data_IF_254961718717
#
_entry.id   IF_254961718717
#
_cell.length_a   1.000
_cell.length_b   1.000
_cell.length_c   1.000
_cell.angle_alpha   90.00
_cell.angle_beta   90.00
_cell.angle_gamma   90.00
#
_symmetry.space_group_name_H-M   'P 1'
#
loop_
_entity.id
_entity.type
_entity.pdbx_description
1 polymer ?
#
# COMPACT_ATOMS: atom_id res chain seq x y z
N UNK A 1 29.43 74.43 -44.42
CA UNK A 1 30.35 73.30 -44.01
C UNK A 1 30.61 73.15 -42.49
N UNK A 2 30.55 74.35 -41.41
CA UNK A 2 30.45 74.43 -40.29
C UNK A 2 29.48 73.85 -38.88
N UNK A 3 28.20 73.78 -39.64
CA UNK A 3 27.29 73.36 -38.89
C UNK A 3 26.87 71.87 -38.83
N UNK A 4 27.21 70.73 -39.74
CA UNK A 4 27.62 69.66 -39.89
C UNK A 4 28.28 68.84 -38.67
N UNK A 5 29.33 69.70 -38.52
CA UNK A 5 30.15 69.18 -37.50
C UNK A 5 29.71 69.18 -36.36
N UNK A 6 29.48 70.59 -36.10
CA UNK A 6 29.04 70.30 -34.31
C UNK A 6 27.50 69.46 -34.24
N UNK A 7 26.31 68.78 -35.39
CA UNK A 7 25.47 68.00 -34.63
C UNK A 7 26.07 66.33 -34.71
N UNK A 8 27.76 66.41 -35.41
CA UNK A 8 27.90 64.94 -35.60
C UNK A 8 28.52 64.32 -34.37
N UNK A 9 29.13 65.74 -33.58
CA UNK A 9 30.10 65.65 -32.62
C UNK A 9 28.93 65.62 -31.60
N UNK A 10 27.88 66.14 -31.33
CA UNK A 10 26.75 66.29 -30.43
C UNK A 10 25.99 64.39 -29.97
N UNK A 11 26.07 64.07 -31.43
CA UNK A 11 25.02 62.92 -31.65
C UNK A 11 26.04 61.53 -31.36
N UNK A 12 27.60 62.10 -31.23
CA UNK A 12 28.62 60.77 -30.63
C UNK A 12 28.56 61.15 -29.43
N UNK A 13 28.44 62.23 -28.62
CA UNK A 13 28.57 62.68 -27.48
C UNK A 13 27.41 61.82 -26.44
N UNK A 14 26.37 62.17 -27.44
CA UNK A 14 24.69 61.77 -26.93
C UNK A 14 25.14 59.86 -26.95
N UNK A 15 25.60 59.57 -27.77
CA UNK A 15 25.73 57.93 -28.19
C UNK A 15 26.82 57.29 -27.09
N UNK A 16 27.85 58.22 -26.58
CA UNK A 16 28.81 57.47 -25.36
C UNK A 16 28.03 57.96 -24.40
N UNK A 17 27.70 58.59 -24.09
CA UNK A 17 26.37 58.87 -22.59
C UNK A 17 25.90 57.98 -22.65
N UNK A 18 24.57 57.71 -23.46
CA UNK A 18 23.98 56.72 -23.14
C UNK A 18 24.25 55.26 -22.96
N UNK A 19 25.28 54.76 -23.45
CA UNK A 19 26.24 53.62 -23.09
C UNK A 19 26.67 53.75 -22.53
N UNK A 20 27.37 54.40 -21.49
CA UNK A 20 27.76 55.01 -20.40
C UNK A 20 26.69 54.90 -19.08
N UNK A 21 25.13 55.03 -19.93
CA UNK A 21 24.28 54.94 -18.55
C UNK A 21 23.98 53.54 -18.76
N UNK A 22 23.44 52.85 -19.86
CA UNK A 22 23.07 51.49 -19.85
C UNK A 22 23.80 51.14 -18.81
N UNK A 23 25.40 50.95 -19.14
CA UNK A 23 26.56 49.85 -18.50
C UNK A 23 26.48 50.08 -17.04
N UNK A 24 25.84 51.34 -16.51
CA UNK A 24 25.72 51.59 -15.30
C UNK A 24 24.60 51.27 -14.64
N UNK A 25 23.44 50.79 -15.26
CA UNK A 25 21.98 50.81 -14.83
C UNK A 25 21.82 49.19 -15.07
N UNK A 26 22.53 48.72 -15.83
CA UNK A 26 22.79 47.13 -15.67
C UNK A 26 23.98 46.70 -14.69
N UNK A 27 25.14 47.21 -14.34
CA UNK A 27 26.35 46.96 -13.14
C UNK A 27 24.93 46.87 -12.17
N UNK A 28 24.47 48.11 -11.54
CA UNK A 28 23.84 48.38 -10.84
C UNK A 28 21.80 47.71 -10.62
N UNK A 29 21.66 47.08 -11.58
CA UNK A 29 21.09 45.65 -11.47
C UNK A 29 21.38 44.70 -11.29
N UNK A 30 22.35 44.54 -12.00
CA UNK A 30 23.85 43.23 -11.87
C UNK A 30 24.13 42.94 -9.95
N UNK A 31 24.34 44.10 -9.71
CA UNK A 31 24.63 44.55 -8.24
C UNK A 31 23.47 44.03 -7.57
N UNK A 32 22.59 44.97 -7.49
CA UNK A 32 20.93 44.43 -6.80
C UNK A 32 20.62 42.73 -7.13
N UNK A 33 20.82 42.45 -8.26
CA UNK A 33 20.60 40.50 -8.05
C UNK A 33 21.41 39.82 -7.77
N UNK A 34 22.85 40.55 -7.86
CA UNK A 34 23.75 39.57 -7.20
C UNK A 34 23.21 39.70 -5.18
N UNK A 35 22.88 40.85 -4.77
CA UNK A 35 22.62 41.17 -3.63
C UNK A 35 21.42 40.11 -2.99
N UNK A 36 20.40 40.28 -3.74
CA UNK A 36 19.32 39.49 -4.09
C UNK A 36 19.44 37.85 -3.60
N UNK A 37 20.51 37.24 -4.47
CA UNK A 37 21.03 36.12 -4.71
C UNK A 37 21.90 35.87 -3.55
N UNK A 38 22.62 36.30 -3.30
CA UNK A 38 23.35 36.42 -1.48
C UNK A 38 22.63 36.28 -0.96
N UNK A 39 21.41 36.44 -0.69
CA UNK A 39 20.55 36.38 0.30
C UNK A 39 19.74 35.27 -0.13
N UNK A 40 19.71 34.32 -0.62
CA UNK A 40 19.14 33.06 -1.45
C UNK A 40 19.64 32.16 -1.53
N UNK A 41 20.99 32.00 -1.53
CA UNK A 41 22.43 31.23 -1.78
C UNK A 41 23.51 31.28 -0.90
N UNK A 42 23.46 29.83 -0.26
CA UNK A 42 25.31 30.04 0.38
C UNK A 42 26.49 29.78 -0.40
N UNK A 43 27.14 30.31 -0.32
CA UNK A 43 28.51 30.43 -0.73
C UNK A 43 28.96 29.62 -1.61
N UNK A 44 28.81 28.73 -1.50
CA UNK A 44 29.15 27.57 -2.14
C UNK A 44 28.55 27.50 -3.59
N UNK A 45 27.33 27.74 -3.70
CA UNK A 45 26.10 27.75 -4.77
C UNK A 45 26.42 29.08 -5.59
N UNK A 46 27.22 30.33 -4.90
CA UNK A 46 27.26 31.33 -5.69
C UNK A 46 28.41 30.93 -6.91
N UNK A 47 29.54 30.02 -6.38
CA UNK A 47 30.28 29.97 -7.35
C UNK A 47 30.13 28.97 -8.52
N UNK A 48 29.22 28.05 -8.19
CA UNK A 48 28.70 27.54 -9.41
C UNK A 48 27.88 27.98 -10.64
N UNK A 49 27.14 29.12 -9.72
CA UNK A 49 26.35 30.37 -10.50
C UNK A 49 26.61 31.00 -11.31
N UNK A 50 27.77 31.20 -11.36
CA UNK A 50 28.85 32.46 -11.32
C UNK A 50 29.50 32.03 -12.71
N UNK A 51 30.12 30.59 -12.45
CA UNK A 51 30.51 29.84 -13.40
C UNK A 51 29.57 29.42 -14.31
N UNK A 52 28.22 28.85 -14.52
CA UNK A 52 27.35 28.37 -15.51
C UNK A 52 26.34 29.24 -16.31
N UNK A 53 26.03 30.64 -15.71
CA UNK A 53 25.09 31.34 -15.90
C UNK A 53 25.85 32.18 -17.31
N UNK A 54 26.84 32.71 -17.19
CA UNK A 54 27.61 33.47 -18.97
C UNK A 54 27.73 32.62 -19.87
N UNK A 55 27.83 30.99 -19.23
CA UNK A 55 27.98 29.63 -20.70
C UNK A 55 26.60 29.15 -20.99
N UNK A 56 25.42 29.72 -20.55
CA UNK A 56 23.63 29.45 -20.65
C UNK A 56 23.24 30.25 -21.13
N UNK A 57 24.03 31.56 -21.60
CA UNK A 57 22.96 32.42 -22.55
C UNK A 57 21.70 33.09 -21.24
N UNK A 58 21.67 33.07 -20.45
CA UNK A 58 20.94 33.54 -19.81
C UNK A 58 21.20 35.01 -18.85
N UNK A 59 20.39 35.79 -18.73
CA UNK A 59 20.66 36.80 -17.89
C UNK A 59 20.92 36.64 -16.25
N UNK A 60 21.50 37.61 -15.19
CA UNK A 60 22.01 37.09 -13.79
C UNK A 60 20.06 37.73 -13.30
N UNK A 61 19.49 38.65 -13.97
CA UNK A 61 18.29 39.22 -13.85
C UNK A 61 16.99 38.69 -14.66
N UNK A 62 17.08 37.80 -15.69
CA UNK A 62 16.21 37.29 -16.41
C UNK A 62 15.64 36.03 -15.64
N UNK A 63 15.20 36.04 -14.41
CA UNK A 63 14.49 34.60 -13.49
C UNK A 63 13.97 33.78 -14.99
N UNK A 64 13.15 34.21 -15.71
CA UNK A 64 12.44 33.27 -16.70
C UNK A 64 13.21 32.07 -17.23
N UNK A 65 14.53 32.77 -17.95
CA UNK A 65 15.53 31.99 -18.69
C UNK A 65 16.10 31.13 -17.59
N UNK A 66 16.42 31.84 -16.43
CA UNK A 66 17.08 30.65 -14.94
C UNK A 66 16.03 29.69 -14.64
N UNK A 67 14.76 29.97 -14.85
CA UNK A 67 13.82 28.90 -14.36
C UNK A 67 13.41 27.61 -15.53
N UNK A 68 13.56 28.10 -16.81
CA UNK A 68 13.06 27.23 -18.02
C UNK A 68 14.60 26.58 -18.54
N UNK A 69 15.38 27.02 -18.66
CA UNK A 69 16.74 26.44 -18.90
C UNK A 69 17.09 24.82 -18.22
N UNK A 70 16.65 23.92 -18.94
CA UNK A 70 17.21 22.62 -18.39
C UNK A 70 18.09 22.40 -18.12
N UNK A 71 19.01 22.54 -19.33
CA UNK A 71 20.68 22.30 -19.28
C UNK A 71 21.53 23.07 -18.42
N UNK A 72 21.11 23.98 -17.91
CA UNK A 72 21.69 24.79 -16.97
C UNK A 72 21.19 24.43 -15.60
N UNK A 73 19.93 23.99 -15.27
CA UNK A 73 19.45 23.56 -14.26
C UNK A 73 20.09 21.90 -14.07
N UNK A 74 20.45 21.52 -14.65
CA UNK A 74 21.07 19.79 -14.76
C UNK A 74 22.83 20.12 -14.12
N UNK A 75 22.93 20.90 -15.09
CA UNK A 75 24.68 21.26 -14.72
C UNK A 75 25.05 22.02 -13.04
N UNK A 76 24.07 23.04 -12.91
CA UNK A 76 24.01 23.20 -11.66
C UNK A 76 23.46 22.46 -10.86
N UNK A 77 22.52 21.60 -11.00
CA UNK A 77 22.51 20.42 -9.72
C UNK A 77 24.02 19.50 -9.19
N UNK A 78 24.60 19.40 -10.88
CA UNK A 78 25.85 18.62 -10.54
C UNK A 78 27.10 19.08 -9.72
N UNK A 79 27.19 20.47 -10.33
CA UNK A 79 27.97 21.32 -9.66
C UNK A 79 27.52 21.77 -8.15
N UNK A 80 26.66 21.87 -7.82
CA UNK A 80 26.41 21.89 -6.39
C UNK A 80 26.64 20.62 -5.61
N UNK A 81 26.08 19.71 -5.90
CA UNK A 81 26.11 18.06 -5.31
C UNK A 81 28.22 18.07 -4.79
N UNK A 82 28.47 18.40 -5.86
CA UNK A 82 30.43 18.20 -6.16
C UNK A 82 30.69 19.00 -5.55
N UNK A 83 30.62 20.57 -4.69
CA UNK A 83 30.69 21.55 -4.28
C UNK A 83 30.39 22.22 -2.87
N UNK A 84 28.87 21.63 -2.67
CA UNK A 84 28.02 22.26 -1.62
C UNK A 84 27.92 21.18 -0.53
N UNK A 85 28.22 21.05 0.66
CA UNK A 85 27.29 20.47 1.88
C UNK A 85 26.04 20.07 1.11
N UNK A 86 25.42 18.89 1.72
CA UNK A 86 24.07 18.65 0.92
C UNK A 86 23.07 19.41 1.73
N UNK A 87 23.16 20.22 2.91
CA UNK A 87 22.09 21.20 3.78
C UNK A 87 22.07 22.31 2.76
N UNK A 88 23.49 22.62 2.16
CA UNK A 88 23.88 24.27 1.20
C UNK A 88 23.06 23.77 -0.31
N UNK A 89 23.10 22.68 -0.29
CA UNK A 89 22.57 22.14 -2.04
C UNK A 89 20.26 22.41 -1.70
N UNK A 90 20.30 21.91 -0.63
CA UNK A 90 18.39 22.09 0.01
C UNK A 90 18.24 23.60 0.19
N UNK A 91 19.39 24.41 0.72
CA UNK A 91 19.25 25.73 0.51
C UNK A 91 19.15 26.30 -0.82
N UNK A 92 20.04 26.03 -1.48
CA UNK A 92 20.10 26.18 -3.18
C UNK A 92 18.86 26.34 -3.57
N UNK A 93 18.49 24.53 -3.89
CA UNK A 93 17.06 24.08 -4.32
C UNK A 93 15.81 25.32 -3.69
N UNK A 94 15.94 25.30 -2.67
CA UNK A 94 14.82 26.36 -2.04
C UNK A 94 14.75 27.79 -2.59
N UNK A 95 15.62 28.03 -2.37
CA UNK A 95 16.23 29.09 -2.84
C UNK A 95 15.67 29.69 -4.55
N UNK A 96 16.17 28.23 -5.30
CA UNK A 96 15.82 28.70 -6.76
C UNK A 96 14.38 28.22 -6.59
N UNK A 97 13.81 27.31 -6.08
CA UNK A 97 12.18 27.37 -6.08
C UNK A 97 11.80 28.85 -5.88
N UNK A 98 11.72 29.52 -4.51
CA UNK A 98 11.30 30.50 -4.08
C UNK A 98 11.32 31.49 -5.49
N UNK A 99 12.48 31.86 -6.11
CA UNK A 99 12.92 32.50 -7.13
C UNK A 99 11.82 32.65 -8.11
N UNK A 100 11.54 31.27 -8.71
CA UNK A 100 10.64 30.64 -10.06
C UNK A 100 9.39 30.59 -9.22
N UNK A 101 9.02 31.03 -8.24
CA UNK A 101 7.33 31.29 -7.62
C UNK A 101 6.75 29.83 -7.89
N UNK A 102 7.93 28.48 -7.45
CA UNK A 102 7.25 27.26 -8.05
C UNK A 102 6.23 27.00 -6.60
N UNK A 103 4.89 26.68 -6.48
CA UNK A 103 4.13 26.23 -5.91
C UNK A 103 4.61 25.34 -4.44
N UNK A 104 4.50 25.75 -3.36
CA UNK A 104 5.13 24.45 -2.48
C UNK A 104 4.15 24.25 -2.37
N UNK A 105 4.26 23.06 -2.22
CA UNK A 105 3.27 21.32 -2.85
C UNK A 105 3.22 20.92 -1.22
N UNK A 106 2.32 20.92 -0.69
CA UNK A 106 1.58 20.13 1.07
C UNK A 106 -0.11 19.04 0.69
N UNK A 107 1.10 18.10 0.50
CA UNK A 107 -0.09 16.84 0.73
C UNK A 107 -0.08 16.04 1.71
N UNK A 108 0.64 16.44 3.09
CA UNK A 108 0.79 16.13 4.13
C UNK A 108 -0.55 15.29 5.02
N UNK A 109 -1.87 16.10 4.73
CA UNK A 109 -2.92 15.18 5.18
C UNK A 109 -3.23 13.93 4.61
N UNK A 110 -2.95 13.42 3.72
CA UNK A 110 -3.13 11.94 2.48
C UNK A 110 -2.74 11.28 3.41
N UNK A 111 -1.39 10.85 4.09
CA UNK A 111 -1.15 9.66 4.36
C UNK A 111 -1.68 8.87 5.87
N UNK A 112 -2.06 10.35 6.89
CA UNK A 112 -2.43 9.97 7.79
C UNK A 112 -4.01 9.47 7.61
N UNK A 113 -4.86 10.14 6.68
CA UNK A 113 -6.02 10.11 7.00
C UNK A 113 -6.09 8.60 6.55
N UNK A 114 -5.63 8.04 5.55
CA UNK A 114 -5.83 7.07 5.07
C UNK A 114 -5.16 5.85 5.59
N UNK A 115 -4.41 5.93 6.44
CA UNK A 115 -3.35 5.37 7.78
C UNK A 115 -4.60 4.94 8.37
N UNK A 116 -5.54 5.90 8.74
CA UNK A 116 -6.39 5.91 9.82
C UNK A 116 -7.32 5.25 9.80
N UNK A 117 -8.20 5.37 8.42
CA UNK A 117 -9.53 4.90 8.12
C UNK A 117 -9.22 3.36 7.46
N UNK A 118 -8.10 3.52 7.21
CA UNK A 118 -7.96 1.74 5.94
C UNK A 118 -7.63 1.33 7.31
N UNK A 119 -6.84 1.18 8.20
CA UNK A 119 -6.59 0.35 9.26
C UNK A 119 -7.72 0.49 10.26
N UNK A 120 -8.54 1.33 10.53
CA UNK A 120 -10.06 1.20 10.85
C UNK A 120 -11.21 0.07 10.47
N UNK A 121 -10.80 0.26 9.48
CA UNK A 121 -12.01 -0.80 8.53
C UNK A 121 -11.32 -2.13 8.09
N UNK A 122 -10.10 -2.31 8.16
CA UNK A 122 -9.42 -3.25 8.10
C UNK A 122 -9.34 -4.32 9.75
N UNK A 123 -9.21 -3.17 10.79
CA UNK A 123 -9.47 -3.97 12.36
C UNK A 123 -11.12 -4.48 12.82
N UNK A 124 -11.95 -3.62 11.62
CA UNK A 124 -13.55 -4.33 12.13
C UNK A 124 -13.71 -5.51 11.24
N UNK A 125 -12.86 -5.57 10.19
CA UNK A 125 -12.96 -7.02 9.53
C UNK A 125 -12.48 -7.95 10.45
N UNK A 126 -11.29 -7.88 10.58
CA UNK A 126 -10.35 -8.68 11.51
C UNK A 126 -11.65 -9.17 13.09
N UNK A 127 -11.95 -8.36 13.34
CA UNK A 127 -12.53 -8.41 14.30
C UNK A 127 -13.75 -9.38 14.31
N UNK A 128 -14.51 -8.89 13.09
CA UNK A 128 -15.33 -9.86 13.01
C UNK A 128 -15.22 -11.15 12.45
N UNK A 129 -14.41 -11.22 11.87
CA UNK A 129 -13.83 -12.43 11.57
C UNK A 129 -13.30 -13.36 12.94
N UNK A 130 -12.83 -13.09 14.33
CA UNK A 130 -12.11 -13.87 15.35
C UNK A 130 -13.45 -13.42 15.88
N UNK A 131 -14.70 -12.90 15.99
CA UNK A 131 -16.03 -12.98 16.56
C UNK A 131 -16.66 -14.41 15.83
N UNK A 132 -16.01 -14.36 14.94
CA UNK A 132 -16.66 -15.64 13.95
C UNK A 132 -16.23 -17.06 14.16
N UNK A 133 -15.17 -16.53 15.35
CA UNK A 133 -14.20 -18.12 15.82
C UNK A 133 -14.46 -18.49 17.09
N UNK A 134 -15.50 -17.67 17.68
CA UNK A 134 -15.69 -17.36 19.05
C UNK A 134 -16.21 -18.87 19.85
N UNK A 135 -16.57 -19.36 20.79
CA UNK A 135 -17.17 -20.23 21.41
C UNK A 135 -18.57 -20.00 21.40
N UNK A 136 -19.55 -20.93 20.06
CA UNK A 136 -20.83 -20.98 20.36
C UNK A 136 -21.34 -20.44 18.92
N UNK A 137 -20.27 -20.19 17.93
CA UNK A 137 -20.15 -19.69 16.70
C UNK A 137 -20.08 -20.82 15.71
N UNK A 138 -19.62 -21.73 15.95
CA UNK A 138 -19.28 -23.33 15.36
C UNK A 138 -18.27 -23.11 14.36
N UNK A 139 -16.88 -22.14 14.17
CA UNK A 139 -15.80 -22.15 13.74
C UNK A 139 -14.51 -22.29 14.56
N UNK A 140 -13.98 -23.48 14.37
CA UNK A 140 -12.66 -23.42 15.57
C UNK A 140 -11.63 -22.81 14.56
N UNK A 141 -11.14 -22.20 15.80
CA UNK A 141 -9.60 -21.48 15.40
C UNK A 141 -8.33 -22.44 14.32
N UNK A 142 -7.60 -21.53 13.49
CA UNK A 142 -7.17 -22.14 12.26
C UNK A 142 -5.76 -21.51 12.26
N UNK A 143 -4.73 -22.14 11.24
CA UNK A 143 -3.82 -21.43 11.12
C UNK A 143 -3.97 -20.51 10.73
N UNK A 144 -5.07 -20.48 9.81
CA UNK A 144 -5.27 -19.11 8.80
C UNK A 144 -5.55 -17.46 9.79
N UNK A 145 -6.12 -18.16 11.05
CA UNK A 145 -6.42 -16.94 12.01
C UNK A 145 -5.23 -16.59 12.61
N UNK A 146 -4.38 -17.31 13.46
CA UNK A 146 -2.78 -17.02 13.74
C UNK A 146 -2.50 -16.14 12.89
N UNK A 147 -2.26 -16.43 11.30
CA UNK A 147 -1.10 -15.78 10.97
C UNK A 147 -1.80 -14.31 10.15
N UNK A 148 -3.39 -14.58 10.31
CA UNK A 148 -3.60 -13.16 10.22
C UNK A 148 -3.68 -12.08 11.16
N UNK A 149 -3.17 -12.64 12.29
CA UNK A 149 -3.17 -11.73 13.39
C UNK A 149 -2.23 -11.83 13.52
N UNK A 150 -0.77 -12.15 12.97
CA UNK A 150 0.50 -11.87 12.89
C UNK A 150 0.71 -10.74 11.79
N UNK A 151 0.01 -10.78 10.79
CA UNK A 151 -0.60 -9.83 9.74
C UNK A 151 -0.54 -8.28 9.97
N UNK A 152 -1.83 -8.53 11.06
CA UNK A 152 -2.16 -7.06 11.58
C UNK A 152 -1.53 -6.45 12.53
N UNK A 153 -0.81 -7.42 12.95
CA UNK A 153 0.51 -6.93 14.44
C UNK A 153 1.18 -6.34 14.06
N UNK A 154 2.14 -6.95 12.45
CA UNK A 154 2.98 -6.55 11.59
C UNK A 154 2.50 -5.34 11.36
N UNK A 155 1.62 -4.65 10.68
CA UNK A 155 0.80 -4.15 10.24
C UNK A 155 0.09 -2.70 11.44
N UNK A 156 0.85 -2.41 12.36
CA UNK A 156 0.60 -1.80 12.94
C UNK A 156 1.93 -0.48 12.98
N UNK A 157 2.86 -1.14 13.31
CA UNK A 157 4.45 -0.10 13.26
C UNK A 157 3.79 0.60 12.20
N UNK A 158 3.99 0.61 11.10
CA UNK A 158 3.47 1.26 9.53
C UNK A 158 2.23 2.22 9.49
N UNK A 159 0.98 2.04 9.97
CA UNK A 159 0.17 2.53 10.35
C UNK A 159 0.62 3.94 11.05
N UNK A 160 1.34 3.43 11.97
CA UNK A 160 1.88 4.28 12.96
C UNK A 160 2.95 5.47 12.86
N UNK A 161 4.04 4.20 11.84
CA UNK A 161 4.96 5.69 11.74
C UNK A 161 4.27 6.65 10.38
N UNK A 162 3.08 6.18 9.76
CA UNK A 162 2.57 6.81 8.41
C UNK A 162 2.21 8.30 9.50
N UNK A 163 1.99 8.63 10.87
CA UNK A 163 1.64 9.87 11.47
C UNK A 163 3.04 10.83 11.93
N UNK A 164 3.99 9.62 12.83
CA UNK A 164 5.38 10.45 12.55
C UNK A 164 5.84 10.82 11.61
N UNK A 165 5.89 10.13 10.32
CA UNK A 165 6.48 10.72 8.91
C UNK A 165 5.58 12.38 8.59
N UNK A 166 4.79 12.36 8.97
CA UNK A 166 3.96 13.62 8.48
C UNK A 166 4.45 15.01 9.94
N UNK A 167 4.93 14.05 10.49
CA UNK A 167 5.08 14.87 11.94
C UNK A 167 6.80 15.92 11.12
N UNK A 168 7.35 14.64 10.85
CA UNK A 168 8.63 15.32 10.30
C UNK A 168 8.76 15.32 8.69
N UNK A 169 7.46 16.26 8.34
CA UNK A 169 7.47 17.05 6.95
C UNK A 169 7.28 15.99 5.35
N UNK A 170 6.78 14.90 6.00
CA UNK A 170 6.49 14.01 4.32
C UNK A 170 5.13 14.76 3.75
N UNK A 171 5.16 14.85 2.38
CA UNK A 171 4.40 15.52 2.02
C UNK A 171 4.27 16.75 1.21
N UNK A 172 5.70 17.16 2.12
CA UNK A 172 6.20 18.41 1.50
C UNK A 172 7.51 18.44 0.48
N UNK A 173 7.69 19.14 0.10
CA UNK A 173 8.92 19.11 -0.92
C UNK A 173 10.39 19.40 0.05
N UNK A 174 11.09 18.78 -0.59
CA UNK A 174 12.76 18.22 0.47
C UNK A 174 13.19 19.50 0.86
N UNK A 175 13.51 20.00 0.28
CA UNK A 175 14.57 21.22 0.51
C UNK A 175 13.90 22.97 1.29
N UNK A 176 12.31 22.41 1.49
CA UNK A 176 12.05 23.33 2.62
C UNK A 176 12.22 22.43 4.19
N UNK A 177 12.74 21.63 4.47
CA UNK A 177 12.74 20.70 5.54
C UNK A 177 14.15 20.78 5.68
N UNK A 178 14.56 20.62 7.52
CA UNK A 178 16.05 20.92 8.09
C UNK A 178 16.65 19.12 7.72
N UNK A 179 17.30 19.09 7.41
CA UNK A 179 18.35 17.71 7.14
C UNK A 179 17.83 16.90 8.25
N UNK A 180 17.78 16.95 9.21
CA UNK A 180 17.48 15.60 10.41
C UNK A 180 15.91 15.42 10.62
N UNK A 181 14.95 16.21 9.92
CA UNK A 181 13.91 15.40 9.68
C UNK A 181 14.11 14.71 7.89
N UNK A 182 14.34 15.00 6.99
CA UNK A 182 14.67 14.10 6.02
C UNK A 182 15.16 12.56 6.48
N UNK A 183 16.70 12.93 7.34
CA UNK A 183 16.79 11.36 8.02
C UNK A 183 16.12 10.55 8.80
N UNK A 184 15.41 11.59 9.41
CA UNK A 184 14.18 10.57 10.06
C UNK A 184 13.22 10.02 9.28
N UNK A 185 12.73 10.61 8.14
CA UNK A 185 12.05 10.35 7.70
C UNK A 185 12.54 8.86 6.51
N UNK A 186 13.60 9.18 6.18
CA UNK A 186 14.37 7.67 5.96
C UNK A 186 14.46 6.46 7.10
N UNK A 187 14.72 6.99 7.73
CA UNK A 187 14.60 6.26 8.93
C UNK A 187 13.48 5.07 8.89
N UNK A 188 12.08 5.94 9.55
CA UNK A 188 10.82 5.07 10.00
C UNK A 188 10.52 4.54 8.43
N UNK A 189 11.21 4.93 7.15
CA UNK A 189 10.61 4.06 5.83
C UNK A 189 11.75 2.56 5.65
N UNK A 190 12.52 3.07 5.99
CA UNK A 190 13.80 1.58 6.21
C UNK A 190 12.88 0.52 6.58
N UNK A 191 12.62 1.20 7.86
CA UNK A 191 11.80 0.41 9.05
C UNK A 191 10.10 -0.37 8.67
N UNK A 192 9.46 0.80 8.05
CA UNK A 192 8.17 0.44 7.34
C UNK A 192 8.57 -0.62 6.13
N UNK A 193 9.52 -0.33 5.57
CA UNK A 193 9.73 -1.37 4.33
C UNK A 193 9.99 -2.91 4.71
N UNK A 194 11.03 -2.72 5.94
CA UNK A 194 10.84 -4.57 6.79
C UNK A 194 9.66 -4.91 7.39
N UNK A 195 8.77 -4.33 8.14
CA UNK A 195 7.15 -4.51 8.12
C UNK A 195 6.72 -5.03 7.44
N UNK A 196 6.39 -4.02 6.00
CA UNK A 196 5.61 -4.42 5.05
C UNK A 196 5.81 -6.11 4.18
N UNK A 197 7.18 -6.44 4.08
CA UNK A 197 7.50 -7.15 3.42
C UNK A 197 6.73 -8.42 4.38
N UNK A 198 6.79 -8.65 5.78
CA UNK A 198 6.55 -9.71 6.34
C UNK A 198 4.76 -9.53 6.88
N UNK A 199 4.75 -8.69 7.16
CA UNK A 199 2.86 -8.35 6.72
C UNK A 199 2.60 -8.48 5.53
N UNK A 200 3.31 -8.28 4.41
CA UNK A 200 2.81 -8.87 3.00
C UNK A 200 2.35 -10.43 2.96
N UNK A 201 3.46 -10.84 3.40
CA UNK A 201 3.76 -12.52 3.40
C UNK A 201 2.78 -12.91 4.24
N UNK A 202 3.22 -12.43 5.23
CA UNK A 202 1.82 -13.53 6.49
C UNK A 202 0.11 -13.03 5.94
N UNK A 203 0.07 -12.34 5.11
CA UNK A 203 -1.42 -11.78 4.39
C UNK A 203 -1.73 -13.07 3.52
N UNK A 204 -0.60 -13.25 2.47
CA UNK A 204 -0.73 -14.16 1.41
C UNK A 204 -0.93 -15.68 1.77
N UNK A 205 0.04 -15.96 3.41
CA UNK A 205 -0.04 -16.87 3.64
C UNK A 205 -1.04 -17.64 4.59
N UNK A 206 -2.09 -16.45 5.02
CA UNK A 206 -3.09 -16.17 5.48
C UNK A 206 -4.11 -16.98 4.40
N UNK A 207 -4.46 -16.15 3.36
CA UNK A 207 -5.50 -16.78 2.67
C UNK A 207 -4.72 -17.78 1.94
N UNK A 208 -3.69 -18.67 1.36
CA UNK A 208 -3.46 -19.93 1.07
C UNK A 208 -3.50 -21.00 2.24
N UNK A 209 -3.39 -20.97 3.92
CA UNK A 209 -3.93 -21.29 4.58
C UNK A 209 -5.27 -21.74 4.66
N UNK A 210 -6.13 -20.76 4.36
CA UNK A 210 -7.72 -21.12 4.12
C UNK A 210 -8.00 -21.30 2.70
N UNK A 211 -7.53 -21.66 1.90
CA UNK A 211 -7.37 -21.93 0.84
C UNK A 211 -7.20 -23.78 0.67
N UNK A 212 -5.90 -23.80 1.67
CA UNK A 212 -5.78 -25.08 1.90
C UNK A 212 -6.45 -25.87 2.85
N UNK A 213 -7.38 -25.27 3.93
CA UNK A 213 -8.42 -26.10 4.22
C UNK A 213 -9.74 -26.49 3.89
N UNK A 214 -9.68 -25.34 3.03
CA UNK A 214 -11.38 -25.50 1.39
C UNK A 214 -10.92 -27.17 1.20
N UNK A 215 -9.47 -26.74 0.64
CA UNK A 215 -9.38 -27.98 -0.51
C UNK A 215 -8.25 -29.19 -0.43
N UNK A 216 -8.76 -29.43 0.66
CA UNK A 216 -7.78 -30.71 1.61
C UNK A 216 -6.87 -32.08 0.39
N UNK A 217 -7.83 -32.40 -0.34
CA UNK A 217 -8.05 -33.74 -0.96
C UNK A 217 -7.36 -33.54 -2.26
N UNK A 218 -7.04 -32.39 -3.22
CA UNK A 218 -6.93 -32.61 -4.78
C UNK A 218 -5.27 -32.03 -4.96
N UNK A 219 -4.85 -32.22 -6.04
CA UNK A 219 -3.46 -31.57 -6.37
C UNK A 219 -3.29 -30.01 -6.42
N UNK A 220 -4.54 -29.44 -6.06
CA UNK A 220 -4.24 -27.90 -5.93
C UNK A 220 -3.83 -28.10 -4.42
N UNK A 221 -3.43 -28.69 -3.43
CA UNK A 221 -2.83 -28.77 -2.22
C UNK A 221 -1.50 -28.79 -2.14
N UNK A 222 -0.76 -29.46 -2.92
CA UNK A 222 0.33 -29.75 -3.50
C UNK A 222 0.87 -28.02 -4.24
N UNK A 223 0.07 -27.58 -4.89
CA UNK A 223 0.44 -26.22 -5.38
C UNK A 223 0.51 -25.14 -4.64
N UNK A 224 -0.79 -25.47 -3.28
CA UNK A 224 -0.74 -24.13 -2.37
C UNK A 224 0.70 -23.97 -1.19
N UNK A 225 0.96 -25.61 -1.37
CA UNK A 225 2.29 -25.31 -0.26
C UNK A 225 3.72 -24.91 -0.98
N UNK A 226 3.61 -25.01 -2.52
CA UNK A 226 4.62 -24.62 -3.25
C UNK A 226 4.25 -23.13 -3.55
N UNK A 227 3.37 -22.82 -3.57
CA UNK A 227 3.42 -21.13 -3.39
C UNK A 227 3.14 -20.82 -1.71
N UNK A 228 3.14 -20.97 -1.07
CA UNK A 228 3.68 -20.82 0.15
C UNK A 228 4.94 -20.67 0.42
N UNK A 229 5.64 -21.65 -0.32
CA UNK A 229 7.23 -21.33 -0.08
C UNK A 229 7.82 -20.20 -0.86
N UNK A 230 6.91 -20.25 -2.31
CA UNK A 230 7.57 -19.25 -2.43
C UNK A 230 7.37 -17.39 -2.73
N UNK A 231 6.17 -17.43 -1.79
CA UNK A 231 5.74 -15.93 -0.36
C UNK A 231 7.17 -16.21 0.72
N UNK A 232 7.15 -17.21 1.08
CA UNK A 232 8.35 -16.81 2.33
C UNK A 232 9.56 -16.93 1.43
N UNK A 233 9.75 -17.79 0.39
CA UNK A 233 11.25 -17.30 -0.12
C UNK A 233 11.36 -15.95 -0.83
N UNK A 234 10.49 -15.28 -1.23
CA UNK A 234 10.53 -13.85 -1.67
C UNK A 234 10.53 -12.76 -0.64
N UNK A 235 10.06 -13.33 0.65
CA UNK A 235 9.93 -12.36 1.80
C UNK A 235 11.12 -12.32 2.34
N UNK A 236 11.78 -13.52 2.52
CA UNK A 236 13.42 -14.04 3.21
C UNK A 236 14.07 -13.32 2.21
N UNK A 237 14.01 -13.30 0.91
CA UNK A 237 14.95 -12.77 -0.25
C UNK A 237 14.93 -11.22 -0.04
N UNK A 238 13.85 -10.12 -0.14
CA UNK A 238 13.61 -8.84 -0.22
C UNK A 238 13.90 -8.61 1.09
N UNK A 239 13.33 -9.24 2.54
CA UNK A 239 13.53 -8.76 3.53
C UNK A 239 15.08 -8.47 3.91
N UNK A 240 15.96 -9.70 3.88
CA UNK A 240 17.63 -9.60 4.04
C UNK A 240 17.95 -8.50 2.29
N UNK A 241 17.72 -8.51 1.53
CA UNK A 241 18.14 -7.55 0.61
C UNK A 241 17.98 -6.04 1.02
N UNK A 242 16.82 -5.89 1.59
CA UNK A 242 16.47 -4.05 2.20
C UNK A 242 17.26 -4.16 3.72
N UNK A 243 17.14 -5.17 4.21
CA UNK A 243 18.30 -5.10 6.31
C UNK A 243 19.53 -4.69 5.54
N UNK A 244 20.40 -5.89 4.43
CA UNK A 244 21.66 -5.05 3.65
C UNK A 244 21.60 -4.17 2.71
N UNK A 245 20.87 -3.26 2.83
CA UNK A 245 20.76 -2.70 1.31
C UNK A 245 22.12 -1.56 1.04
N UNK A 246 22.45 -1.16 2.46
CA UNK A 246 23.73 -0.19 2.77
C UNK A 246 24.83 -1.26 3.55
N UNK A 247 26.31 -0.20 3.14
CA UNK A 247 27.05 -0.81 4.13
C UNK A 247 27.94 0.95 4.48
N UNK A 248 27.93 0.79 5.35
CA UNK A 248 26.88 0.43 7.22
C UNK A 248 25.73 0.05 6.75
N UNK A 249 24.97 -0.04 7.60
CA UNK A 249 23.23 -0.25 7.71
C UNK A 249 22.62 1.20 7.72
N UNK A 250 23.72 2.02 8.79
CA UNK A 250 23.35 3.35 8.95
C UNK A 250 23.69 4.36 7.73
N UNK A 251 23.86 4.21 7.20
CA UNK A 251 24.28 5.11 5.79
C UNK A 251 23.01 4.91 5.04
N UNK A 252 21.64 3.77 5.11
CA UNK A 252 20.45 3.90 4.71
C UNK A 252 19.78 5.17 4.90
N UNK A 253 19.64 5.60 6.39
CA UNK A 253 19.07 6.96 6.23
C UNK A 253 20.03 8.18 6.86
N UNK A 254 21.40 7.40 7.06
CA UNK A 254 22.48 9.05 7.29
C UNK A 254 23.30 9.38 5.88
N UNK A 255 22.75 8.83 4.68
CA UNK A 255 23.45 9.13 3.14
C UNK A 255 23.77 10.50 3.41
N UNK A 256 22.64 11.42 3.18
CA UNK A 256 22.69 13.07 3.22
C UNK A 256 23.85 13.52 3.92
N UNK A 257 24.58 13.10 4.97
CA UNK A 257 25.24 13.49 5.71
C UNK A 257 26.87 12.82 5.10
N UNK A 258 27.78 14.26 4.81
CA UNK A 258 29.00 14.21 3.73
C UNK A 258 30.32 12.99 5.01
N UNK A 259 30.03 13.11 5.91
CA UNK A 259 31.09 12.15 6.74
C UNK A 259 30.65 10.78 7.00
N UNK A 260 29.38 10.34 6.78
CA UNK A 260 28.78 8.92 6.46
C UNK A 260 28.86 8.32 5.09
N UNK A 261 30.44 7.88 4.81
CA UNK A 261 30.77 6.72 3.46
C UNK A 261 30.38 5.73 3.75
N UNK A 262 29.55 4.94 2.77
CA UNK A 262 28.77 4.05 2.49
C UNK A 262 28.52 3.76 1.51
N UNK A 263 28.17 2.81 1.06
CA UNK A 263 28.14 1.90 -0.30
C UNK A 263 26.58 1.49 -0.09
N UNK A 264 24.76 2.05 -1.19
CA UNK A 264 23.98 1.08 -1.18
C UNK A 264 23.77 0.43 -2.31
N UNK A 265 23.40 -0.53 -2.35
CA UNK A 265 22.54 -1.56 -3.61
C UNK A 265 21.51 -0.58 -4.65
N UNK A 266 21.42 -0.89 -5.51
CA UNK A 266 20.63 -0.22 -6.55
C UNK A 266 19.34 -0.16 -5.71
N UNK A 267 18.69 0.49 -5.15
CA UNK A 267 17.30 0.46 -4.47
C UNK A 267 16.51 0.74 -5.35
N UNK A 268 16.29 1.67 -6.32
CA UNK A 268 15.86 1.36 -7.47
C UNK A 268 15.15 0.19 -8.32
N UNK A 269 16.14 -0.72 -8.67
CA UNK A 269 16.09 -1.84 -9.13
C UNK A 269 15.33 -3.21 -8.05
N UNK A 270 16.29 -2.79 -7.00
CA UNK A 270 15.26 -3.26 -6.20
C UNK A 270 14.32 -3.53 -5.96
N UNK A 271 13.47 -2.30 -5.79
CA UNK A 271 11.65 -2.14 -5.54
C UNK A 271 11.37 -2.69 -7.00
N UNK A 272 11.81 -2.14 -8.03
CA UNK A 272 11.10 -2.92 -9.11
C UNK A 272 11.36 -3.89 -9.20
N UNK A 273 11.99 -5.07 -8.60
CA UNK A 273 11.85 -6.96 -8.82
C UNK A 273 10.75 -6.64 -7.72
N UNK A 274 11.13 -6.71 -6.71
CA UNK A 274 10.17 -6.44 -5.41
C UNK A 274 8.98 -6.56 -5.64
N UNK A 275 8.27 -4.73 -6.39
CA UNK A 275 7.30 -5.05 -6.87
C UNK A 275 6.45 -6.00 -8.11
N UNK A 276 7.58 -6.31 -8.74
CA UNK A 276 6.97 -7.14 -9.97
C UNK A 276 6.79 -8.63 -9.72
N UNK A 277 7.66 -9.56 -8.49
CA UNK A 277 7.46 -10.50 -8.35
C UNK A 277 6.42 -11.08 -7.36
N UNK A 278 6.08 -9.16 -6.23
CA UNK A 278 4.95 -9.44 -5.45
C UNK A 278 3.34 -9.16 -6.62
N UNK A 279 3.61 -8.98 -7.75
CA UNK A 279 2.58 -9.02 -8.43
C UNK A 279 1.71 -9.79 -8.88
N UNK A 280 3.12 -11.10 -8.99
CA UNK A 280 3.12 -12.11 -9.76
C UNK A 280 2.40 -12.98 -8.78
N UNK A 281 2.98 -13.04 -7.58
CA UNK A 281 2.27 -13.96 -6.43
C UNK A 281 0.95 -13.36 -6.29
N UNK A 282 0.37 -12.67 -6.50
CA UNK A 282 -1.02 -12.16 -6.31
C UNK A 282 -1.65 -12.46 -6.97
N UNK A 283 -1.30 -12.44 -8.53
CA UNK A 283 -1.80 -13.15 -9.70
C UNK A 283 -1.97 -14.83 -9.72
N UNK A 284 -1.06 -15.33 -9.52
CA UNK A 284 -1.17 -16.71 -9.04
C UNK A 284 -1.74 -17.12 -7.56
N UNK A 285 -1.79 -16.77 -6.58
CA UNK A 285 -2.86 -16.69 -5.36
C UNK A 285 -4.12 -16.27 -6.07
N UNK A 286 -4.68 -15.66 -6.45
CA UNK A 286 -5.86 -15.21 -7.11
C UNK A 286 -6.68 -16.33 -8.35
N UNK A 287 -5.09 -16.76 -9.00
CA UNK A 287 -5.76 -17.77 -9.89
C UNK A 287 -6.32 -19.20 -9.40
N UNK A 288 -5.11 -19.76 -8.52
CA UNK A 288 -5.55 -21.06 -7.76
C UNK A 288 -6.58 -21.44 -7.14
N UNK A 289 -8.18 -20.39 -6.94
CA UNK A 289 -9.05 -21.70 -6.49
C UNK A 289 -10.10 -21.16 -7.37
N UNK A 290 -9.47 -20.53 -8.72
CA UNK A 290 -10.56 -20.66 -9.86
C UNK A 290 -10.47 -21.86 -10.79
N UNK A 291 -9.59 -22.50 -11.00
CA UNK A 291 -9.82 -23.98 -11.30
C UNK A 291 -10.56 -24.67 -10.88
N UNK A 292 -10.61 -24.85 -10.02
CA UNK A 292 -11.76 -25.70 -8.67
C UNK A 292 -13.09 -25.16 -8.82
N UNK A 293 -12.86 -23.91 -8.74
CA UNK A 293 -14.40 -23.26 -8.76
C UNK A 293 -15.45 -23.63 -9.94
N UNK A 294 -14.83 -23.22 -11.28
CA UNK A 294 -15.51 -23.37 -12.41
C UNK A 294 -15.96 -24.97 -12.53
N UNK A 295 -15.07 -25.73 -12.18
CA UNK A 295 -15.80 -27.56 -11.89
C UNK A 295 -17.18 -27.62 -11.06
N UNK A 296 -17.56 -26.42 -10.34
CA UNK A 296 -18.45 -27.10 -9.17
C UNK A 296 -19.41 -25.77 -9.18
N UNK A 297 -20.77 -26.76 -9.09
CA UNK A 297 -21.84 -26.07 -9.54
C UNK A 297 -22.45 -25.43 -8.53
N UNK A 298 -22.59 -24.05 -8.04
CA UNK A 298 -22.38 -24.15 -6.37
C UNK A 298 -24.60 -22.43 -6.67
N UNK A 299 -24.85 -23.31 -5.39
CA UNK A 299 -26.00 -22.17 -5.43
C UNK A 299 -25.83 -20.22 -5.14
N UNK A 300 -26.49 -20.13 -5.75
CA UNK A 300 -26.49 -18.55 -6.22
C UNK A 300 -25.97 -17.80 -4.67
N UNK A 301 -26.13 -17.82 -3.60
CA UNK A 301 -25.48 -17.33 -2.62
C UNK A 301 -24.30 -18.02 -2.34
N UNK A 302 -23.82 -18.62 -2.43
CA UNK A 302 -22.21 -18.88 -2.63
C UNK A 302 -21.27 -18.43 -3.48
N UNK A 303 -21.77 -18.39 -4.64
CA UNK A 303 -21.28 -17.65 -5.92
C UNK A 303 -21.22 -16.17 -5.67
N UNK A 304 -22.21 -15.43 -4.62
CA UNK A 304 -22.24 -14.19 -5.04
C UNK A 304 -20.90 -14.47 -3.74
N UNK A 305 -20.81 -14.90 -2.84
CA UNK A 305 -19.70 -14.46 -1.68
C UNK A 305 -18.49 -14.88 -2.67
N UNK A 306 -18.21 -16.06 -3.65
CA UNK A 306 -17.10 -16.32 -4.00
C UNK A 306 -16.44 -15.42 -4.94
N UNK A 307 -17.89 -14.46 -5.68
CA UNK A 307 -17.34 -12.95 -6.60
C UNK A 307 -16.88 -12.09 -5.82
N UNK A 308 -17.60 -11.37 -4.42
CA UNK A 308 -16.96 -10.89 -3.61
C UNK A 308 -15.48 -10.61 -3.21
N UNK A 309 -15.18 -12.17 -2.70
CA UNK A 309 -13.84 -12.55 -2.55
C UNK A 309 -13.02 -12.03 -3.82
N UNK A 310 -13.20 -12.81 -4.80
CA UNK A 310 -12.68 -12.47 -6.02
C UNK A 310 -12.15 -11.37 -6.58
N UNK A 311 -13.44 -10.13 -6.61
CA UNK A 311 -13.27 -8.94 -6.98
C UNK A 311 -12.30 -8.16 -6.04
N UNK A 312 -12.28 -8.40 -5.12
CA UNK A 312 -11.12 -7.90 -3.91
C UNK A 312 -9.70 -7.89 -3.98
N UNK A 313 -9.85 -9.38 -4.32
CA UNK A 313 -8.55 -10.19 -4.82
C UNK A 313 -8.14 -9.48 -5.97
N UNK A 314 -8.87 -9.18 -7.00
CA UNK A 314 -8.46 -7.85 -8.29
C UNK A 314 -8.10 -6.97 -8.00
N UNK A 315 -8.73 -6.56 -6.97
CA UNK A 315 -8.32 -4.65 -6.50
C UNK A 315 -7.14 -4.42 -5.45
N UNK A 316 -6.60 -5.64 -4.64
CA UNK A 316 -4.84 -5.87 -4.23
C UNK A 316 -4.19 -5.72 -5.72
N UNK A 317 -4.41 -6.77 -6.52
CA UNK A 317 -3.71 -6.95 -7.78
C UNK A 317 -3.19 -5.75 -8.34
N UNK A 318 -4.44 -4.56 -8.68
CA UNK A 318 -4.26 -3.09 -8.99
C UNK A 318 -3.67 -2.48 -8.05
N UNK A 319 -3.70 -2.35 -7.18
CA UNK A 319 -3.22 -1.74 -6.42
C UNK A 319 -1.66 -1.99 -6.16
N UNK A 320 -0.93 -3.30 -6.41
CA UNK A 320 0.26 -3.63 -6.81
C UNK A 320 0.60 -3.19 -8.13
N UNK A 321 0.00 -3.30 -8.98
CA UNK A 321 0.50 -2.28 -10.14
C UNK A 321 0.71 -0.82 -10.40
N UNK A 322 -0.43 -0.24 -9.86
CA UNK A 322 -0.20 1.24 -9.12
C UNK A 322 0.65 1.23 -8.88
N UNK A 323 1.24 0.64 -7.24
CA UNK A 323 2.61 0.96 -6.80
C UNK A 323 3.67 0.95 -7.42
N UNK A 324 3.86 -0.20 -8.91
CA UNK A 324 4.75 -0.41 -9.08
C UNK A 324 5.16 0.52 -10.25
N UNK A 325 4.07 1.34 -10.50
CA UNK A 325 4.33 2.46 -11.44
C UNK A 325 4.70 4.01 -10.81
N UNK A 326 4.37 4.09 -9.11
CA UNK A 326 4.49 5.20 -8.37
C UNK A 326 6.25 4.77 -8.02
N UNK A 327 6.43 3.71 -7.71
CA UNK A 327 8.02 3.33 -7.59
C UNK A 327 8.88 3.29 -8.85
N UNK A 328 8.46 3.39 -10.36
CA UNK A 328 8.97 4.26 -11.50
C UNK A 328 9.42 5.56 -11.57
N UNK A 329 8.01 5.99 -11.37
CA UNK A 329 8.02 7.59 -10.97
C UNK A 329 9.10 8.00 -10.16
N UNK A 330 9.10 7.41 -8.84
CA UNK A 330 10.17 7.56 -8.02
C UNK A 330 11.64 7.54 -8.23
N UNK A 331 12.01 6.77 -8.90
CA UNK A 331 13.22 6.41 -9.57
C UNK A 331 13.91 7.30 -10.19
N UNK A 332 12.76 8.44 -10.93
CA UNK A 332 13.28 9.05 -11.64
C UNK A 332 12.98 10.68 -10.99
N UNK A 333 13.01 10.79 -9.97
CA UNK A 333 12.35 12.26 -8.76
C UNK A 333 13.10 12.13 -8.25
N UNK A 334 13.87 14.02 -7.84
CA UNK A 334 14.78 14.40 -7.66
C UNK A 334 14.33 14.55 -5.76
N UNK A 335 13.01 14.33 -5.57
CA UNK A 335 12.29 15.14 -4.63
C UNK A 335 11.23 13.74 -3.76
N UNK A 336 12.61 13.39 -2.89
CA UNK A 336 12.04 12.05 -2.34
C UNK A 336 10.72 12.24 -1.50
N UNK A 337 10.96 13.26 -0.51
CA UNK A 337 9.84 13.44 0.74
C UNK A 337 8.32 13.99 0.18
N UNK A 338 8.31 13.90 -1.43
CA UNK A 338 7.07 14.16 -1.80
C UNK A 338 6.53 13.13 -2.67
N UNK A 339 7.47 12.35 -3.86
CA UNK A 339 6.89 11.45 -4.32
C UNK A 339 6.84 9.90 -4.05
N UNK A 340 7.43 10.14 -2.51
CA UNK A 340 7.26 8.64 -2.08
C UNK A 340 6.42 8.67 -1.31
N UNK A 341 5.30 9.96 -1.30
CA UNK A 341 3.88 8.88 -0.28
C UNK A 341 3.12 8.90 -1.26
N UNK A 342 2.79 8.86 -2.38
CA UNK A 342 2.35 7.65 -3.16
C UNK A 342 2.69 6.62 -3.10
N UNK A 343 3.87 6.38 -2.84
CA UNK A 343 4.26 4.55 -3.07
C UNK A 343 3.84 4.22 -1.86
N UNK A 344 4.48 5.01 -0.61
CA UNK A 344 3.96 4.72 0.91
C UNK A 344 2.40 4.96 1.04
N UNK A 345 1.30 5.17 0.53
CA UNK A 345 -0.02 5.17 0.21
C UNK A 345 -0.49 3.92 -0.50
N UNK A 346 -0.01 3.56 -1.15
CA UNK A 346 -0.46 2.57 -1.99
C UNK A 346 -0.32 1.12 -1.64
N UNK A 347 1.19 1.21 -0.85
CA UNK A 347 1.66 -0.14 -0.18
C UNK A 347 0.69 -0.32 1.32
N UNK A 348 0.64 0.68 2.05
CA UNK A 348 -0.79 0.31 3.27
C UNK A 348 -2.48 0.00 2.89
N UNK A 349 -2.51 0.61 1.39
CA UNK A 349 -3.88 0.13 1.20
C UNK A 349 -4.15 -1.16 0.56
N UNK A 350 -2.93 -1.83 -0.01
CA UNK A 350 -2.26 -3.21 -0.37
C UNK A 350 -3.01 -3.71 1.23
N UNK A 351 -2.15 -2.98 2.09
CA UNK A 351 -1.90 -4.31 3.20
C UNK A 351 -3.88 -4.45 4.02
N UNK A 352 -3.97 -3.32 3.74
CA UNK A 352 -5.10 -2.90 4.64
C UNK A 352 -6.28 -4.12 3.51
N UNK A 353 -6.70 -3.61 2.34
CA UNK A 353 -7.45 -4.20 0.99
C UNK A 353 -7.14 -6.17 1.52
N UNK A 354 -5.73 -6.13 1.32
CA UNK A 354 -5.29 -7.69 2.04
C UNK A 354 -5.91 -8.34 2.94
N UNK A 355 -5.92 -7.95 4.08
CA UNK A 355 -6.73 -8.21 5.56
C UNK A 355 -7.93 -8.07 5.43
N UNK A 356 -8.46 -7.21 4.79
CA UNK A 356 -10.04 -7.25 4.41
C UNK A 356 -10.22 -8.43 3.67
N UNK A 357 -9.77 -9.10 2.43
CA UNK A 357 -9.84 -9.97 2.01
C UNK A 357 -9.61 -11.36 2.11
N UNK A 358 -8.50 -11.43 3.30
CA UNK A 358 -8.44 -12.35 3.63
C UNK A 358 -9.74 -12.77 5.31
N UNK A 359 -10.09 -11.45 5.62
CA UNK A 359 -11.59 -11.86 6.01
C UNK A 359 -12.26 -12.30 5.23
N UNK A 360 -13.02 -11.94 4.65
CA UNK A 360 -14.29 -11.51 4.00
C UNK A 360 -15.25 -13.16 4.21
N UNK A 361 -14.30 -14.16 3.71
CA UNK A 361 -14.78 -15.64 3.78
C UNK A 361 -15.90 -15.88 5.51
N UNK A 362 -14.82 -15.73 6.13
CA UNK A 362 -15.19 -16.00 8.01
C UNK A 362 -16.53 -14.78 8.06
N UNK A 363 -16.22 -13.24 7.79
CA UNK A 363 -17.43 -12.81 7.92
C UNK A 363 -18.58 -12.93 7.11
N UNK A 364 -18.72 -13.44 6.42
CA UNK A 364 -19.58 -14.33 5.37
C UNK A 364 -20.72 -14.95 6.21
N UNK A 365 -19.68 -15.87 6.31
CA UNK A 365 -20.32 -17.14 7.17
C UNK A 365 -21.14 -16.77 8.60
N UNK A 366 -20.13 -15.82 9.29
CA UNK A 366 -20.54 -15.28 10.68
C UNK A 366 -22.11 -14.37 10.41
N UNK A 367 -22.40 -13.68 8.97
CA UNK A 367 -23.43 -12.74 8.76
C UNK A 367 -24.11 -13.94 8.56
N UNK A 368 -24.45 -14.91 7.80
CA UNK A 368 -25.17 -15.97 7.39
C UNK A 368 -25.42 -16.52 8.37
N UNK A 369 -24.41 -17.04 9.77
CA UNK A 369 -25.18 -17.83 10.50
C UNK A 369 -26.05 -16.98 11.72
N UNK A 370 -26.08 -15.78 11.88
CA UNK A 370 -26.58 -14.81 12.76
C UNK A 370 -28.21 -14.31 12.17
N UNK A 371 -28.07 -14.77 10.42
CA UNK A 371 -29.97 -14.56 10.09
C UNK A 371 -30.18 -15.52 10.17
N UNK A 372 -29.44 -17.24 10.21
CA UNK A 372 -30.18 -18.28 10.64
C UNK A 372 -30.79 -18.27 11.72
N UNK A 373 -30.25 -18.10 12.84
CA UNK A 373 -30.06 -18.22 14.02
C UNK A 373 -31.08 -17.37 14.53
N UNK A 374 -31.24 -16.32 14.07
CA UNK A 374 -32.67 -14.87 14.28
C UNK A 374 -33.48 -15.50 13.55
N UNK A 375 -33.92 -16.47 12.09
CA UNK A 375 -34.97 -16.74 11.63
C UNK A 375 -35.16 -17.61 12.82
N UNK A 376 -34.50 -18.75 13.05
CA UNK A 376 -34.70 -20.08 14.29
C UNK A 376 -35.17 -19.19 15.15
N UNK A 377 -34.96 -18.35 15.74
CA UNK A 377 -35.22 -17.71 17.00
C UNK A 377 -36.82 -16.99 17.03
N UNK A 378 -37.25 -16.32 15.50
CA UNK A 378 -38.11 -15.90 15.47
C UNK A 378 -39.28 -16.75 14.88
N UNK A 379 -38.91 -17.66 14.28
CA UNK A 379 -40.26 -19.03 14.15
C UNK A 379 -40.32 -19.83 16.32
N UNK A 380 -39.20 -20.01 16.87
CA UNK A 380 -39.49 -20.08 17.89
C UNK A 380 -40.35 -19.44 18.92
N UNK A 381 -40.12 -18.40 18.50
CA UNK A 381 -40.86 -17.23 19.35
C UNK A 381 -42.44 -17.09 18.56
N UNK A 382 -42.69 -17.26 17.23
CA UNK A 382 -44.31 -17.25 16.90
C UNK A 382 -44.45 -18.91 17.40
N UNK A 383 -43.72 -20.08 17.33
CA UNK A 383 -44.30 -21.13 17.79
C UNK A 383 -44.69 -21.22 19.42
N UNK A 384 -44.19 -20.40 20.48
CA UNK A 384 -44.27 -20.47 21.80
C UNK A 384 -45.34 -19.09 21.71
N UNK A 385 -45.54 -17.65 20.99
CA UNK A 385 -46.71 -16.95 21.51
C UNK A 385 -47.96 -17.54 20.67
N UNK A 386 -48.30 -18.33 20.03
CA UNK A 386 -49.28 -19.75 19.71
C UNK A 386 -50.12 -20.36 20.15
N UNK A 387 -48.83 -20.80 21.29
CA UNK A 387 -49.34 -21.57 22.65
C UNK A 387 -50.31 -21.56 23.72
N UNK A 388 -50.72 -19.50 23.39
CA UNK A 388 -51.13 -19.69 25.02
C UNK A 388 -52.75 -18.93 24.38
N UNK A 389 -53.35 -19.35 23.51
CA UNK A 389 -54.77 -18.75 23.27
C UNK A 389 -56.09 -20.46 22.94
N UNK A 390 -55.20 -21.19 24.60
CA UNK A 390 -56.74 -22.34 24.55
C UNK A 390 -57.11 -22.07 26.12
N UNK A 391 -58.10 -21.50 26.35
CA UNK A 391 -58.47 -21.51 27.46
C UNK A 391 -60.06 -20.78 26.71
N UNK A 392 -60.93 -21.36 26.92
CA UNK A 392 -61.97 -23.08 26.99
C UNK A 392 -63.51 -22.72 27.30
N UNK A 393 -64.25 -23.18 27.20
CA UNK A 393 -65.26 -23.63 27.29
C UNK A 393 -66.00 -25.36 27.33
N UNK A 394 -66.52 -25.58 28.06
CA UNK A 394 -66.86 -27.07 28.79
C UNK A 394 -68.46 -26.44 27.96
N UNK A 395 -69.41 -27.58 27.40
CA UNK A 395 -70.39 -28.89 27.43
C UNK A 395 -71.39 -29.52 26.69
N UNK A 396 -71.74 -30.57 27.27
CA UNK A 396 -73.09 -31.24 26.70
C UNK A 396 -72.77 -31.85 25.28
N UNK A 397 -73.12 -33.23 25.74
CA UNK A 397 -73.55 -34.41 25.01
C UNK A 397 -74.47 -34.28 23.79
N UNK A 398 -74.33 -34.89 22.61
CA UNK A 398 -75.06 -35.59 21.83
C UNK A 398 -74.64 -36.73 20.60
N UNK A 399 -75.17 -37.61 20.64
CA UNK A 399 -75.02 -38.81 20.34
C UNK A 399 -75.51 -38.75 18.57
N UNK A 400 -74.44 -39.40 17.94
CA UNK A 400 -74.95 -40.13 16.51
C UNK A 400 -73.92 -40.44 15.39
N UNK A 401 -73.25 -41.50 15.34
CA UNK A 401 -72.75 -42.37 13.61
C UNK A 401 -71.90 -41.44 12.55
N UNK A 402 -71.32 -41.70 12.25
CA UNK A 402 -70.91 -42.03 10.76
C UNK A 402 -69.38 -41.80 10.09
N UNK A 403 -68.67 -42.25 9.78
CA UNK A 403 -67.59 -43.06 9.14
C UNK A 403 -66.43 -41.52 8.89
N UNK A 404 -65.37 -42.68 9.35
CA UNK A 404 -63.74 -43.19 8.67
C UNK A 404 -62.99 -41.75 8.03
N UNK A 405 -61.90 -42.16 8.93
CA UNK A 405 -60.74 -42.62 8.41
C UNK A 405 -59.56 -42.41 9.03
N UNK A 406 -58.87 -43.77 9.28
CA UNK A 406 -57.25 -44.14 8.83
C UNK A 406 -56.53 -43.57 10.33
N UNK A 407 -56.51 -43.95 11.88
CA UNK A 407 -55.09 -44.32 12.34
C UNK A 407 -53.86 -44.78 11.86
N UNK A 408 -52.88 -44.21 11.77
CA UNK A 408 -51.60 -43.94 11.83
C UNK A 408 -50.43 -44.09 12.60
N UNK A 409 -50.36 -45.18 14.00
CA UNK A 409 -49.49 -44.94 15.07
C UNK A 409 -48.44 -44.97 14.46
N UNK A 410 -47.39 -43.64 14.62
CA UNK A 410 -45.77 -43.68 15.21
C UNK A 410 -45.40 -43.35 16.24
N UNK A 411 -44.91 -44.49 17.45
CA UNK A 411 -43.97 -44.15 17.85
C UNK A 411 -43.02 -43.45 18.14
N UNK A 412 -42.23 -42.86 18.97
CA UNK A 412 -40.64 -41.90 18.75
C UNK A 412 -39.69 -42.89 18.72
N UNK A 413 -38.92 -42.46 17.61
CA UNK A 413 -38.12 -42.87 17.40
C UNK A 413 -36.32 -42.35 17.62
N UNK A 414 -35.80 -41.73 18.49
CA UNK A 414 -34.23 -42.16 19.09
C UNK A 414 -33.66 -41.65 17.88
N UNK A 415 -32.86 -40.56 18.30
CA UNK A 415 -31.95 -40.41 17.37
C UNK A 415 -30.41 -41.90 16.85
N UNK A 416 -30.32 -42.00 16.08
CA UNK A 416 -28.97 -42.13 15.53
C UNK A 416 -28.66 -43.11 14.16
N UNK A 417 -27.61 -42.14 13.27
CA UNK A 417 -27.08 -42.00 11.88
C UNK A 417 -26.87 -40.71 11.18
N UNK A 418 -25.09 -40.57 11.02
CA UNK A 418 -24.27 -40.91 10.60
C UNK A 418 -25.01 -41.12 9.19
N UNK A 419 -23.33 -40.49 8.29
CA UNK A 419 -23.42 -40.38 7.22
C UNK A 419 -21.40 -40.09 6.96
N UNK A 420 -20.93 -41.10 7.27
CA UNK A 420 -19.25 -41.46 6.30
C UNK A 420 -18.37 -40.67 5.90
N UNK A 421 -17.62 -40.98 6.25
CA UNK A 421 -15.91 -40.67 6.01
C UNK A 421 -15.25 -41.90 5.10
N UNK A 422 -15.29 -41.92 4.04
CA UNK A 422 -14.39 -43.31 2.77
C UNK A 422 -13.03 -42.82 3.63
N UNK A 423 -12.01 -43.47 3.92
CA UNK A 423 -11.17 -44.03 3.81
C UNK A 423 -10.23 -45.11 3.06
N UNK A 424 -9.81 -45.20 2.55
CA UNK A 424 -9.10 -46.56 1.12
C UNK A 424 -7.88 -46.39 1.46
N UNK A 425 -7.91 -47.79 2.70
CA UNK A 425 -6.45 -48.80 3.56
C UNK A 425 -6.76 -49.56 3.80
N UNK A 426 -6.35 -50.94 3.46
CA UNK A 426 -5.45 -51.17 2.23
C UNK A 426 -5.58 -52.85 2.70
N UNK A 427 -4.76 -52.89 0.99
CA UNK A 427 -4.18 -54.09 0.67
C UNK A 427 -3.48 -55.25 1.70
N UNK A 428 -4.66 -56.90 1.51
CA UNK A 428 -3.36 -57.96 2.03
C UNK A 428 -4.70 -58.93 2.00
N UNK A 429 -4.01 -60.22 2.06
CA UNK A 429 -3.78 -61.07 1.60
C UNK A 429 -4.66 -62.35 1.58
N UNK A 430 -4.33 -63.57 0.63
CA UNK A 430 -3.91 -64.88 0.92
C UNK A 430 -5.16 -65.62 0.78
N UNK A 431 -5.05 -66.88 -0.20
CA UNK A 431 -5.41 -68.20 0.34
C UNK A 431 -6.96 -68.07 -0.22
N UNK A 432 -7.58 -69.12 -1.45
CA UNK A 432 -6.93 -70.45 -1.25
C UNK A 432 -7.97 -70.73 -3.16
N UNK A 433 -7.69 -71.45 -3.53
CA UNK A 433 -8.70 -72.91 -3.95
C UNK A 433 -10.02 -72.61 -5.25
N UNK A 434 -9.26 -72.68 -6.55
CA UNK A 434 -9.71 -73.66 -7.39
C UNK A 434 -11.22 -74.23 -7.25
N UNK A 435 -11.68 -73.93 -8.66
CA UNK A 435 -12.74 -75.15 -9.55
C UNK A 435 -12.70 -74.12 -10.78
N UNK A 436 -12.74 -75.14 -11.89
CA UNK A 436 -13.29 -75.47 -13.15
C UNK A 436 -12.77 -74.25 -14.13
#
# INVERSE_FOLDING_TARGET
MKFFKFAALAATFMASHTMAQTSNEDAAAAAKALAAAKKLYPECALVCLTKLIPTSGCSLTDTTCLCTNEELNANLSVCVLQGCNYEDALKTKNGSATMCGYPVRDDSLKPPLVAGVGFGLALVFYILRMCSALPGYGRELSWDDWTITACVVLTVPPTVFAFTLVDNGLGKDMWTLPLKNIENVLFYYFLGELFYFVAQTMNKISILFFLHRIFQHNNLSRAIWITMGLCLAYCAAFFFATLFQCWPINHAWLQLEEKHLGRCNNIHLQGWFSAAFNIVLDVIILVLPLHQLYQLQMALNKKLMVMVVFSMGIFVTIASVIRLNTLVVFANSQNITHDYVDAAYWSTIELYAGIITASLPAVYKFMSGLTAKSQAFTTLKSKLSGASTSSGTTDSAGTALGSKAIARRLTPKRSEAEFVLLTDVESQGGKGDRWN
#
